data_IF_164613451815
#
_entry.id   IF_164613451815
#
_cell.length_a   1.000
_cell.length_b   1.000
_cell.length_c   1.000
_cell.angle_alpha   90.00
_cell.angle_beta   90.00
_cell.angle_gamma   90.00
#
_symmetry.space_group_name_H-M   'P 1'
#
loop_
_entity.id
_entity.type
_entity.pdbx_description
1 polymer ?
#
# COMPACT_ATOMS: atom_id res chain seq x y z
N UNK A 1 -15.50 23.02 -9.42
CA UNK A 1 -16.21 22.18 -9.00
C UNK A 1 -14.59 21.98 -9.23
N UNK A 2 -13.98 21.20 -8.24
CA UNK A 2 -12.91 19.96 -8.10
C UNK A 2 -12.85 19.13 -8.85
N UNK A 3 -12.24 18.67 -10.13
CA UNK A 3 -11.70 17.09 -10.16
C UNK A 3 -12.00 15.81 -9.04
N UNK A 4 -13.02 14.87 -8.74
CA UNK A 4 -13.02 14.11 -8.26
C UNK A 4 -11.87 12.95 -8.66
N UNK A 5 -11.03 12.65 -7.80
CA UNK A 5 -9.45 11.35 -8.08
C UNK A 5 -10.22 10.35 -7.93
N UNK A 6 -10.04 9.76 -9.24
CA UNK A 6 -10.65 8.17 -9.10
C UNK A 6 -9.13 7.50 -9.36
N UNK A 7 -9.13 6.58 -8.34
CA UNK A 7 -7.77 5.92 -8.03
C UNK A 7 -8.15 4.47 -8.97
N UNK A 8 -9.32 4.32 -9.24
CA UNK A 8 -8.87 2.95 -10.43
C UNK A 8 -8.61 3.25 -11.74
N UNK A 9 -7.60 2.04 -12.21
CA UNK A 9 -7.28 2.30 -13.57
C UNK A 9 -6.90 1.07 -14.22
N UNK A 10 -6.82 0.63 -15.59
CA UNK A 10 -6.32 -0.78 -15.82
C UNK A 10 -4.78 -0.14 -16.92
N UNK A 11 -3.98 -1.04 -17.27
CA UNK A 11 -3.30 -1.17 -18.21
C UNK A 11 -3.50 -0.80 -19.41
N UNK A 12 -4.75 -0.95 -19.95
CA UNK A 12 -4.93 -0.35 -21.36
C UNK A 12 -5.15 1.34 -21.46
N UNK A 13 -5.13 2.27 -20.12
CA UNK A 13 -5.57 3.49 -20.08
C UNK A 13 -4.37 4.26 -19.42
N UNK A 14 -3.07 3.55 -19.05
CA UNK A 14 -1.41 4.03 -18.37
C UNK A 14 -1.12 4.92 -19.86
N UNK A 15 -1.22 6.36 -19.43
CA UNK A 15 -0.53 7.65 -19.87
C UNK A 15 1.15 7.49 -19.76
N UNK A 16 1.21 6.98 -18.64
CA UNK A 16 2.49 7.12 -17.83
C UNK A 16 3.52 6.32 -17.78
N UNK A 17 3.55 5.01 -18.18
CA UNK A 17 4.05 3.89 -18.11
C UNK A 17 3.84 2.81 -19.10
N UNK A 18 4.43 1.69 -19.52
CA UNK A 18 4.72 0.93 -20.21
C UNK A 18 5.48 -0.37 -19.26
N UNK A 19 4.59 -1.57 -19.48
CA UNK A 19 4.97 -2.78 -18.63
C UNK A 19 5.28 -3.82 -19.60
N UNK A 20 6.71 -4.68 -19.71
CA UNK A 20 6.70 -5.50 -20.76
C UNK A 20 6.90 -6.66 -19.40
N UNK A 21 6.57 -8.13 -19.97
CA UNK A 21 7.11 -9.03 -19.27
C UNK A 21 7.74 -10.67 -20.05
N UNK A 22 8.85 -10.75 -19.49
CA UNK A 22 9.62 -11.36 -20.42
C UNK A 22 9.98 -13.06 -19.16
N UNK A 23 9.46 -13.73 -18.79
CA UNK A 23 8.91 -14.96 -17.77
C UNK A 23 9.02 -14.42 -16.19
N UNK A 24 10.67 -14.72 -15.55
CA UNK A 24 10.58 -14.15 -14.27
C UNK A 24 11.21 -12.85 -13.83
N UNK A 25 11.13 -11.98 -15.63
CA UNK A 25 11.39 -10.98 -15.09
C UNK A 25 10.05 -9.47 -15.76
N UNK A 26 9.85 -8.86 -15.04
CA UNK A 26 9.39 -7.68 -15.59
C UNK A 26 10.10 -6.36 -15.70
N UNK A 27 9.70 -5.70 -16.77
CA UNK A 27 10.65 -4.09 -17.18
C UNK A 27 9.03 -2.94 -16.77
N UNK A 28 9.14 -2.39 -16.12
CA UNK A 28 8.07 -0.89 -15.71
C UNK A 28 9.21 -0.13 -16.22
N UNK A 29 8.68 0.31 -17.53
CA UNK A 29 9.26 1.65 -18.34
C UNK A 29 8.38 3.33 -18.14
N UNK A 30 9.19 3.58 -16.73
CA UNK A 30 8.40 5.49 -16.91
C UNK A 30 8.79 5.89 -18.00
N UNK A 31 7.55 6.55 -18.86
CA UNK A 31 7.55 7.45 -19.84
C UNK A 31 6.19 8.24 -19.77
N UNK A 32 6.73 9.24 -19.23
CA UNK A 32 5.30 10.21 -18.59
C UNK A 32 4.79 10.71 -19.63
N UNK A 33 3.71 11.11 -20.26
CA UNK A 33 2.90 11.84 -21.26
C UNK A 33 3.22 13.18 -20.12
N UNK A 34 4.01 14.11 -21.43
CA UNK A 34 3.78 15.56 -20.65
C UNK A 34 2.69 16.43 -20.65
N UNK A 35 1.50 15.79 -21.40
CA UNK A 35 0.14 16.47 -21.21
C UNK A 35 -0.86 15.85 -20.58
N UNK A 36 0.06 14.74 -19.71
CA UNK A 36 -0.57 13.76 -18.63
C UNK A 36 -1.10 14.15 -17.64
N UNK A 37 -1.44 15.13 -17.04
CA UNK A 37 -1.28 15.87 -15.93
C UNK A 37 -3.04 15.44 -15.05
N UNK A 38 -2.80 14.85 -14.09
CA UNK A 38 -4.47 14.67 -13.23
C UNK A 38 -4.91 16.16 -13.38
N UNK A 39 -4.56 17.55 -12.90
CA UNK A 39 -4.86 18.61 -13.37
C UNK A 39 -4.44 19.67 -14.58
N UNK A 40 -5.53 20.68 -14.38
CA UNK A 40 -4.63 21.36 -15.67
C UNK A 40 -3.48 22.45 -14.53
N UNK A 41 -3.14 23.01 -15.74
CA UNK A 41 -1.71 24.41 -15.28
C UNK A 41 -0.71 24.08 -15.43
N UNK A 42 0.15 22.61 -15.07
CA UNK A 42 0.65 22.21 -15.49
C UNK A 42 1.33 21.03 -16.38
N UNK A 43 2.59 21.17 -17.13
CA UNK A 43 2.89 20.17 -17.78
C UNK A 43 4.24 18.92 -17.14
N UNK A 44 3.82 17.98 -17.25
CA UNK A 44 4.78 16.63 -16.80
C UNK A 44 5.88 16.69 -17.47
N UNK A 45 6.75 17.77 -17.96
CA UNK A 45 8.06 17.28 -18.81
C UNK A 45 9.66 16.48 -17.62
N UNK A 46 10.36 16.30 -18.73
CA UNK A 46 11.17 14.94 -18.41
C UNK A 46 11.19 14.02 -17.14
N UNK A 47 9.74 13.78 -17.41
CA UNK A 47 9.12 12.58 -16.06
C UNK A 47 9.18 12.79 -14.86
N UNK A 48 9.03 14.36 -14.84
CA UNK A 48 7.88 15.11 -13.65
C UNK A 48 7.10 14.19 -13.05
N UNK A 49 6.47 13.53 -11.93
CA UNK A 49 5.04 13.13 -11.62
C UNK A 49 4.25 14.09 -10.99
N UNK A 50 3.08 13.23 -11.13
CA UNK A 50 1.97 14.31 -9.65
C UNK A 50 0.94 13.57 -9.52
N UNK A 51 -0.15 13.15 -8.92
CA UNK A 51 -1.15 11.71 -8.36
C UNK A 51 -1.19 10.95 -9.22
N UNK A 52 -1.65 11.27 -10.41
CA UNK A 52 -2.28 10.12 -11.61
C UNK A 52 -1.19 9.43 -12.21
N UNK A 53 0.15 9.89 -11.68
CA UNK A 53 1.34 8.98 -12.31
C UNK A 53 1.64 8.04 -11.07
N UNK A 54 1.47 8.61 -9.98
CA UNK A 54 1.50 7.35 -8.55
C UNK A 54 0.74 6.54 -8.73
N UNK A 55 -0.76 6.66 -9.45
CA UNK A 55 -1.67 5.91 -9.42
C UNK A 55 -1.75 4.86 -9.84
N UNK A 56 -1.13 4.72 -11.47
CA UNK A 56 -0.64 4.01 -12.15
C UNK A 56 0.42 2.95 -12.04
N UNK A 57 1.36 3.21 -11.36
CA UNK A 57 2.27 2.68 -10.60
C UNK A 57 1.77 1.91 -9.42
N UNK A 58 1.10 2.61 -8.34
CA UNK A 58 -0.13 1.86 -7.60
C UNK A 58 -0.57 0.38 -8.39
N UNK A 59 -0.89 0.70 -9.06
CA UNK A 59 -1.96 -0.42 -9.95
C UNK A 59 -0.56 -1.27 -10.80
N UNK A 60 -0.03 -0.58 -11.14
CA UNK A 60 1.45 -1.51 -11.51
C UNK A 60 2.01 -2.67 -10.62
N UNK A 61 2.20 -1.80 -9.51
CA UNK A 61 2.47 -3.13 -8.33
C UNK A 61 1.58 -3.54 -8.04
N UNK A 62 0.24 -3.13 -7.69
CA UNK A 62 -0.90 -4.47 -7.45
C UNK A 62 -0.86 -5.56 -8.81
N UNK A 63 -1.03 -5.38 -10.13
CA UNK A 63 -0.85 -6.23 -11.05
C UNK A 63 0.33 -7.24 -11.27
N UNK A 64 1.38 -6.25 -10.69
CA UNK A 64 2.50 -7.43 -10.85
C UNK A 64 2.36 -8.44 -9.49
N UNK A 65 1.66 -8.21 -8.63
CA UNK A 65 1.32 -8.87 -7.49
C UNK A 65 0.53 -10.34 -7.78
N UNK A 66 -0.53 -9.57 -8.55
CA UNK A 66 -1.63 -10.93 -8.45
C UNK A 66 -1.62 -11.55 -10.06
N UNK A 67 -1.50 -10.93 -10.85
CA UNK A 67 -1.80 -11.34 -12.51
C UNK A 67 -0.13 -11.69 -12.54
N UNK A 68 0.75 -11.50 -12.11
CA UNK A 68 1.96 -11.82 -12.44
C UNK A 68 3.11 -12.86 -11.78
N UNK A 69 2.62 -13.79 -10.90
CA UNK A 69 3.27 -14.61 -9.91
C UNK A 69 4.36 -15.13 -10.33
N UNK A 70 4.63 -15.31 -11.50
CA UNK A 70 5.81 -15.55 -12.49
C UNK A 70 7.09 -14.68 -12.68
N UNK A 71 6.63 -13.60 -12.53
CA UNK A 71 7.72 -12.33 -11.87
C UNK A 71 8.28 -12.32 -10.96
N UNK A 72 9.56 -12.68 -10.63
CA UNK A 72 10.59 -12.22 -9.24
C UNK A 72 11.35 -11.18 -9.27
N UNK A 73 12.04 -10.69 -10.53
CA UNK A 73 12.18 -9.27 -10.32
C UNK A 73 11.38 -8.28 -11.38
N UNK A 74 11.67 -6.87 -10.92
CA UNK A 74 10.79 -6.05 -11.70
C UNK A 74 12.20 -5.06 -11.61
N UNK A 75 12.57 -4.38 -13.53
CA UNK A 75 13.25 -3.68 -13.07
C UNK A 75 12.77 -2.66 -13.88
N UNK A 76 12.81 -1.43 -13.05
CA UNK A 76 12.39 -0.09 -13.34
C UNK A 76 13.37 0.73 -13.93
N UNK A 77 12.88 1.32 -14.96
CA UNK A 77 13.82 2.23 -15.99
C UNK A 77 12.92 3.48 -16.58
N UNK A 78 13.41 4.17 -17.27
CA UNK A 78 13.05 5.33 -17.98
C UNK A 78 12.76 5.32 -19.34
N UNK A 79 11.99 5.54 -20.10
CA UNK A 79 11.67 5.57 -21.43
C UNK A 79 12.23 6.72 -22.35
N UNK A 80 12.41 7.73 -21.39
CA UNK A 80 13.23 9.23 -21.63
C UNK A 80 14.41 9.34 -22.00
N UNK A 81 15.04 9.70 -22.52
CA UNK A 81 16.15 9.98 -23.17
C UNK A 81 17.10 11.03 -22.05
N UNK A 82 18.10 9.91 -21.38
CA UNK A 82 19.10 11.56 -20.67
C UNK A 82 18.44 11.90 -19.45
N UNK A 83 16.83 11.11 -19.05
CA UNK A 83 16.56 11.73 -17.77
C UNK A 83 15.94 10.21 -17.18
N UNK A 84 16.29 9.87 -16.09
CA UNK A 84 15.03 8.43 -14.98
C UNK A 84 13.92 8.88 -15.20
N UNK A 85 14.40 10.07 -13.95
CA UNK A 85 12.94 10.91 -13.21
C UNK A 85 13.48 12.10 -12.69
N UNK A 86 12.60 13.57 -12.86
CA UNK A 86 13.03 14.36 -12.32
C UNK A 86 12.04 14.64 -11.07
N UNK A 87 11.31 13.81 -10.49
CA UNK A 87 10.94 13.93 -9.13
C UNK A 87 9.33 14.12 -9.06
N UNK A 88 8.87 15.56 -7.75
CA UNK A 88 7.20 15.57 -8.10
C UNK A 88 7.66 16.80 -8.60
N UNK A 89 6.39 17.40 -9.80
CA UNK A 89 6.74 17.83 -10.30
C UNK A 89 6.34 19.61 -9.71
N UNK A 90 7.24 19.96 -9.45
CA UNK A 90 7.47 21.72 -8.72
C UNK A 90 6.27 22.68 -9.22
N UNK A 91 5.40 22.82 -10.56
CA UNK A 91 4.83 23.42 -10.82
C UNK A 91 3.45 22.81 -10.20
N UNK A 92 3.34 22.01 -10.31
CA UNK A 92 2.02 21.47 -9.64
C UNK A 92 2.02 21.65 -8.05
N UNK A 93 3.58 21.03 -7.25
CA UNK A 93 3.38 21.24 -5.72
C UNK A 93 3.01 23.04 -6.03
N UNK A 94 3.57 23.96 -6.45
CA UNK A 94 2.93 25.14 -6.12
C UNK A 94 1.89 25.52 -6.61
N UNK A 95 1.12 25.24 -7.14
CA UNK A 95 -0.20 25.50 -7.19
C UNK A 95 -1.30 24.49 -6.43
N UNK A 96 -0.97 23.36 -5.76
CA UNK A 96 -1.62 22.61 -4.86
C UNK A 96 -1.86 23.32 -3.59
N UNK A 97 -3.22 22.92 -2.90
CA UNK A 97 -3.45 23.21 -1.78
C UNK A 97 -2.75 21.98 -0.75
N UNK A 98 -2.51 22.80 0.52
CA UNK A 98 -1.67 22.06 1.57
C UNK A 98 -2.29 20.36 1.87
N UNK A 99 -3.66 20.48 2.07
CA UNK A 99 -3.77 18.91 2.26
C UNK A 99 -3.74 18.28 0.93
N UNK A 100 -3.79 18.62 -0.38
CA UNK A 100 -3.56 17.50 -1.25
C UNK A 100 -2.21 17.28 -1.41
N UNK A 101 -0.88 18.16 -0.81
CA UNK A 101 0.40 17.98 -0.61
C UNK A 101 0.69 16.86 0.07
N UNK A 102 -0.05 17.10 1.39
CA UNK A 102 -0.10 16.27 1.95
C UNK A 102 -0.75 14.66 2.14
N UNK A 103 -1.49 14.35 1.09
CA UNK A 103 -2.23 13.08 0.72
C UNK A 103 -1.52 12.95 -0.28
N UNK A 104 -0.70 13.76 -1.29
CA UNK A 104 0.10 13.20 -2.15
C UNK A 104 1.05 12.70 -2.15
N UNK A 105 2.29 13.25 -0.83
CA UNK A 105 3.20 12.54 -0.27
C UNK A 105 2.58 11.15 0.72
N UNK A 106 1.69 11.48 1.16
CA UNK A 106 1.18 9.99 1.71
C UNK A 106 1.02 8.93 1.05
N UNK A 107 -0.05 8.82 -0.24
CA UNK A 107 -0.27 8.55 -0.92
C UNK A 107 0.96 7.50 -1.93
N UNK A 108 2.02 8.13 -2.21
CA UNK A 108 2.97 8.14 -2.62
C UNK A 108 4.41 7.07 -2.18
N UNK A 109 4.32 7.85 -0.70
CA UNK A 109 5.01 6.90 -0.07
C UNK A 109 4.67 5.52 0.60
N UNK A 110 3.03 5.21 0.65
CA UNK A 110 2.55 3.65 0.66
C UNK A 110 2.91 3.01 -0.54
N UNK A 111 2.62 3.61 -1.62
CA UNK A 111 2.98 2.84 -2.83
C UNK A 111 4.88 2.57 -3.12
N UNK A 112 5.57 3.35 -2.49
CA UNK A 112 7.23 2.72 -2.42
C UNK A 112 7.05 1.85 -1.37
N UNK A 113 6.67 1.85 -0.25
CA UNK A 113 6.60 1.00 0.86
C UNK A 113 5.87 -0.63 0.12
N UNK A 114 5.14 -0.83 -0.80
CA UNK A 114 4.63 -1.44 -1.03
C UNK A 114 5.76 -2.46 -1.87
N UNK A 115 5.99 -1.59 -2.82
CA UNK A 115 7.05 -2.71 -3.62
C UNK A 115 8.31 -3.07 -3.42
N UNK A 116 9.24 -1.66 -2.21
CA UNK A 116 10.12 -2.29 -1.17
C UNK A 116 10.12 -3.38 -0.12
N UNK A 117 8.85 -3.66 0.13
CA UNK A 117 8.15 -4.46 0.83
C UNK A 117 8.15 -6.17 0.52
N UNK A 118 7.93 -5.97 -1.09
CA UNK A 118 7.90 -7.14 -1.91
C UNK A 118 8.57 -8.44 -1.94
N UNK A 119 10.00 -8.09 -1.48
CA UNK A 119 10.95 -8.98 -1.20
C UNK A 119 10.83 -9.95 0.04
N UNK A 120 10.52 -9.11 0.91
CA UNK A 120 9.89 -9.57 2.28
C UNK A 120 8.82 -10.41 1.85
N UNK A 121 7.81 -10.24 1.37
CA UNK A 121 6.34 -10.04 1.70
C UNK A 121 6.17 -11.88 1.05
N UNK A 122 6.95 -11.61 -0.23
CA UNK A 122 6.45 -12.55 -1.73
C UNK A 122 7.52 -12.78 -2.34
N UNK A 123 8.71 -12.53 -2.02
CA UNK A 123 10.39 -12.53 -2.78
C UNK A 123 10.24 -11.97 -4.01
N UNK A 124 9.52 -10.84 -3.90
CA UNK A 124 9.73 -10.28 -5.28
C UNK A 124 10.51 -9.28 -5.10
N UNK A 125 11.52 -8.90 -5.64
CA UNK A 125 12.87 -8.17 -6.21
C UNK A 125 12.30 -6.58 -7.12
N UNK A 126 12.71 -5.37 -6.76
CA UNK A 126 12.86 -4.31 -7.92
C UNK A 126 14.25 -3.93 -7.85
N UNK A 127 14.36 -4.13 -9.30
CA UNK A 127 16.11 -2.96 -9.59
C UNK A 127 15.44 -1.81 -10.08
N UNK A 128 16.22 -0.75 -9.73
CA UNK A 128 16.28 0.44 -10.36
C UNK A 128 17.53 0.99 -11.51
N UNK A 129 17.09 0.60 -12.75
CA UNK A 129 18.25 0.59 -13.92
C UNK A 129 18.23 1.89 -13.92
N UNK A 130 19.28 3.19 -13.52
CA UNK A 130 19.00 4.68 -13.78
C UNK A 130 20.36 5.35 -14.77
N UNK A 131 19.66 5.27 -15.84
CA UNK A 131 20.29 6.59 -17.01
C UNK A 131 19.53 7.65 -16.80
N UNK A 132 20.69 8.72 -16.79
CA UNK A 132 19.87 10.16 -17.32
C UNK A 132 20.17 10.64 -15.72
N UNK A 133 19.55 12.38 -15.51
CA UNK A 133 19.06 12.71 -14.70
C UNK A 133 18.38 11.73 -13.07
N UNK A 134 18.41 11.56 -12.41
CA UNK A 134 17.54 10.97 -11.06
C UNK A 134 17.63 11.58 -10.16
N UNK A 135 16.65 12.51 -10.15
CA UNK A 135 16.47 13.78 -8.81
C UNK A 135 15.30 13.73 -8.26
N UNK A 136 15.67 14.36 -7.02
CA UNK A 136 14.39 14.56 -5.68
C UNK A 136 13.77 12.80 -5.81
N UNK A 137 11.98 13.57 -5.77
CA UNK A 137 11.51 12.10 -6.12
C UNK A 137 11.57 11.32 -6.96
N UNK A 138 12.26 11.03 -8.30
CA UNK A 138 13.03 10.11 -8.95
C UNK A 138 14.08 9.10 -8.14
N UNK A 139 15.09 9.82 -7.46
CA UNK A 139 15.90 8.97 -6.54
C UNK A 139 15.08 8.60 -5.43
N UNK A 140 13.91 9.36 -4.91
CA UNK A 140 13.24 8.92 -3.48
C UNK A 140 12.82 7.32 -4.34
N UNK A 141 12.19 7.26 -5.46
CA UNK A 141 11.48 6.12 -6.47
C UNK A 141 12.63 4.88 -6.42
N UNK A 142 13.70 5.15 -6.82
CA UNK A 142 15.13 4.12 -7.13
C UNK A 142 15.22 4.02 -5.62
N UNK A 143 15.38 4.65 -4.40
CA UNK A 143 15.91 4.31 -2.95
C UNK A 143 14.56 3.32 -2.83
N UNK A 144 13.21 3.12 -3.01
CA UNK A 144 12.67 1.92 -2.53
C UNK A 144 13.02 1.16 -3.01
N UNK A 145 13.44 0.76 -4.70
CA UNK A 145 13.78 -0.53 -4.73
C UNK A 145 14.94 -1.08 -4.00
N UNK A 146 15.17 -2.41 -4.08
CA UNK A 146 15.98 -3.13 -3.32
C UNK A 146 17.88 -3.06 -4.09
N UNK A 147 17.69 -3.05 -5.23
CA UNK A 147 19.20 -2.40 -5.56
C UNK A 147 19.22 -1.62 -6.65
N UNK A 148 20.03 -0.94 -6.94
CA UNK A 148 20.09 0.50 -8.03
C UNK A 148 21.60 0.77 -8.41
N UNK A 149 21.40 -0.16 -9.74
CA UNK A 149 22.29 0.38 -11.23
C UNK A 149 22.58 1.45 -11.70
N UNK A 150 23.68 2.24 -11.09
CA UNK A 150 23.85 3.66 -12.49
C UNK A 150 24.69 3.74 -13.23
N UNK A 151 24.76 4.23 -14.41
CA UNK A 151 25.05 3.97 -15.47
C UNK A 151 26.35 4.99 -15.25
N UNK A 152 27.82 4.88 -15.88
CA UNK A 152 28.54 5.72 -15.70
C UNK A 152 28.90 6.15 -17.23
N UNK A 153 28.28 7.55 -17.10
CA UNK A 153 28.30 8.33 -18.24
C UNK A 153 28.75 9.55 -18.05
N UNK A 154 28.82 10.78 -18.58
CA UNK A 154 29.01 12.13 -18.56
C UNK A 154 27.80 13.12 -18.06
N UNK A 155 26.26 12.16 -17.83
CA UNK A 155 25.24 12.86 -17.78
C UNK A 155 24.64 12.30 -16.60
N UNK A 156 24.75 11.27 -16.18
CA UNK A 156 23.92 10.28 -15.22
C UNK A 156 24.14 10.64 -13.78
N UNK A 157 23.17 11.11 -13.22
CA UNK A 157 23.07 11.41 -11.97
C UNK A 157 22.15 10.98 -10.81
N UNK A 158 22.36 10.52 -9.58
CA UNK A 158 21.66 10.82 -8.27
C UNK A 158 21.29 12.23 -7.95
N UNK A 159 20.34 12.95 -7.54
CA UNK A 159 20.29 14.12 -6.42
C UNK A 159 18.93 13.85 -5.39
N UNK A 160 19.12 14.99 -4.31
CA UNK A 160 18.29 15.26 -3.85
C UNK A 160 18.46 16.79 -3.84
N UNK A 161 17.68 17.80 -4.46
CA UNK A 161 17.99 19.16 -4.45
C UNK A 161 16.52 19.62 -3.81
N UNK A 162 15.60 19.15 -3.27
CA UNK A 162 14.65 19.50 -2.54
C UNK A 162 14.77 20.86 -2.02
N UNK A 163 16.02 20.24 -0.68
CA UNK A 163 16.15 21.74 0.35
C UNK A 163 17.24 23.05 -0.30
N UNK A 164 17.89 22.95 -1.28
CA UNK A 164 17.84 24.20 -2.14
C UNK A 164 17.59 24.53 -2.87
N UNK A 165 16.50 23.90 -3.97
CA UNK A 165 15.86 24.62 -5.22
C UNK A 165 14.17 24.65 -4.11
N UNK A 166 13.81 24.34 -3.57
CA UNK A 166 12.34 24.01 -3.17
C UNK A 166 11.96 24.18 -1.42
N UNK A 167 13.40 24.63 -0.79
CA UNK A 167 13.27 24.64 0.46
C UNK A 167 11.85 23.77 1.22
N UNK A 168 11.88 22.62 0.89
CA UNK A 168 11.12 21.45 1.47
C UNK A 168 12.02 20.33 1.72
N UNK A 169 11.61 19.21 2.05
CA UNK A 169 12.81 17.84 2.26
C UNK A 169 12.31 16.84 1.25
N UNK A 170 12.98 15.77 1.13
CA UNK A 170 12.96 14.57 0.27
C UNK A 170 12.07 13.95 0.85
N UNK A 171 10.76 14.12 1.36
CA UNK A 171 9.57 13.88 1.76
C UNK A 171 8.76 12.49 1.67
N UNK A 172 9.61 11.96 0.75
CA UNK A 172 8.83 10.98 -0.22
C UNK A 172 9.47 9.71 0.63
N UNK A 173 10.12 9.67 1.88
CA UNK A 173 10.58 8.93 2.38
C UNK A 173 12.43 8.44 1.86
N UNK A 174 13.18 9.15 1.01
CA UNK A 174 14.07 9.39 0.76
C UNK A 174 15.41 9.72 2.39
N UNK A 175 14.94 11.07 2.89
CA UNK A 175 15.74 11.53 3.66
C UNK A 175 15.99 9.74 4.97
N UNK A 176 14.50 8.95 5.05
CA UNK A 176 14.72 7.88 5.69
C UNK A 176 15.48 6.89 5.24
N UNK A 177 14.91 6.50 3.67
CA UNK A 177 16.18 5.46 2.88
C UNK A 177 17.44 6.02 3.03
N UNK A 178 18.04 6.77 2.98
CA UNK A 178 19.28 7.46 2.75
C UNK A 178 19.63 6.85 3.95
N UNK A 179 19.21 7.36 5.20
CA UNK A 179 19.93 6.86 6.36
C UNK A 179 19.63 5.26 6.91
N UNK A 180 18.41 4.94 6.96
CA UNK A 180 17.92 3.75 7.74
C UNK A 180 18.14 2.79 6.38
N UNK A 181 18.20 2.61 5.13
CA UNK A 181 18.29 1.74 4.28
C UNK A 181 19.43 1.82 3.44
N UNK A 182 20.09 3.04 3.18
CA UNK A 182 20.96 3.15 2.39
C UNK A 182 22.39 3.14 3.53
N UNK A 183 22.56 3.19 4.69
CA UNK A 183 23.46 3.41 5.80
C UNK A 183 24.54 4.49 5.06
N UNK A 184 23.98 5.48 4.80
CA UNK A 184 24.59 6.82 4.55
C UNK A 184 25.45 7.64 5.53
N UNK A 185 26.59 7.64 5.59
CA UNK A 185 26.84 8.32 6.64
C UNK A 185 26.36 9.81 6.60
N UNK A 186 25.84 10.36 7.96
CA UNK A 186 24.72 11.65 7.85
C UNK A 186 25.54 12.76 7.77
N UNK A 187 27.13 12.79 7.12
CA UNK A 187 27.52 14.16 6.97
C UNK A 187 27.76 14.45 5.32
N UNK A 188 27.74 13.23 5.31
CA UNK A 188 27.45 12.30 3.59
C UNK A 188 26.12 13.10 3.31
N UNK A 189 24.98 12.58 3.35
CA UNK A 189 23.72 12.59 3.62
C UNK A 189 23.55 14.16 3.39
N UNK A 190 23.73 14.82 4.26
CA UNK A 190 23.69 16.33 4.54
C UNK A 190 24.89 17.36 3.34
N UNK A 191 25.57 16.70 2.93
CA UNK A 191 26.24 17.12 1.83
C UNK A 191 25.49 17.01 0.16
N UNK A 192 24.84 15.91 0.32
CA UNK A 192 24.49 15.37 -0.90
C UNK A 192 23.00 15.92 -0.97
N UNK A 193 22.45 16.02 0.25
CA UNK A 193 20.73 17.05 0.31
C UNK A 193 20.98 18.58 0.23
N UNK A 194 22.00 18.79 0.33
CA UNK A 194 22.32 20.43 0.25
C UNK A 194 23.22 21.02 -1.02
N UNK A 195 23.44 20.13 -1.91
CA UNK A 195 23.66 20.47 -3.33
C UNK A 195 22.47 20.29 -4.25
N UNK A 196 22.38 20.89 -5.23
CA UNK A 196 21.74 20.44 -7.14
C UNK A 196 22.56 19.36 -7.43
N UNK A 197 23.42 19.56 -8.07
CA UNK A 197 24.08 19.20 -9.20
C UNK A 197 23.92 17.30 -8.82
N UNK A 198 23.78 16.79 -7.75
CA UNK A 198 24.45 15.69 -6.98
C UNK A 198 25.37 15.01 -7.23
N UNK A 199 25.27 13.46 -6.93
CA UNK A 199 26.64 12.60 -6.96
C UNK A 199 26.36 11.54 -8.46
N UNK A 200 27.35 11.27 -8.87
CA UNK A 200 27.84 10.62 -10.33
C UNK A 200 28.58 9.75 -9.83
N UNK A 201 28.90 8.30 -10.61
CA UNK A 201 29.68 7.30 -11.09
C UNK A 201 30.49 6.46 -9.74
N UNK A 202 31.28 6.59 -9.62
CA UNK A 202 32.46 5.80 -8.67
C UNK A 202 32.03 6.29 -7.51
N UNK A 203 31.55 7.63 -7.08
CA UNK A 203 31.37 8.34 -5.69
C UNK A 203 30.11 8.18 -5.11
N UNK A 204 28.99 8.01 -6.42
CA UNK A 204 27.84 7.45 -5.33
C UNK A 204 27.79 6.29 -5.11
N UNK A 205 28.58 5.22 -5.51
CA UNK A 205 28.85 4.04 -5.36
C UNK A 205 29.78 4.17 -3.59
N UNK A 206 30.17 4.22 -3.49
CA UNK A 206 31.39 4.52 -2.54
C UNK A 206 30.27 5.46 -1.48
N UNK A 207 29.57 6.55 -1.33
CA UNK A 207 29.03 6.56 -0.79
C UNK A 207 27.63 6.03 -0.20
N UNK A 208 27.24 5.14 -0.85
CA UNK A 208 26.51 3.92 -0.55
C UNK A 208 24.64 4.42 -1.12
N UNK A 209 25.14 5.90 -2.50
CA UNK A 209 24.38 6.41 -3.08
C UNK A 209 23.05 5.48 -4.07
N UNK A 210 23.97 4.47 -4.23
CA UNK A 210 23.77 3.37 -5.52
C UNK A 210 24.36 2.10 -5.07
N UNK A 211 24.35 1.10 -5.61
CA UNK A 211 25.21 -0.47 -5.56
C UNK A 211 26.39 -0.67 -6.26
N UNK A 212 25.65 -0.17 -7.30
CA UNK A 212 26.82 -0.54 -8.96
C UNK A 212 26.51 0.52 -9.56
N UNK A 213 27.79 1.32 -9.95
CA UNK A 213 27.76 1.76 -11.16
C UNK A 213 28.26 0.91 -12.63
N UNK A 214 28.16 1.57 -13.77
CA UNK A 214 28.54 0.34 -14.74
C UNK A 214 28.40 1.30 -16.17
N UNK A 215 29.56 1.31 -16.78
CA UNK A 215 30.06 1.87 -18.42
C UNK A 215 28.67 2.14 -18.95
N UNK A 216 28.44 2.86 -19.62
CA UNK A 216 27.44 3.13 -20.38
C UNK A 216 27.23 2.15 -21.52
N UNK A 217 28.41 2.12 -22.24
CA UNK A 217 28.22 0.21 -23.34
C UNK A 217 27.79 -0.81 -22.78
N UNK A 218 28.00 -1.08 -21.08
CA UNK A 218 27.73 -2.23 -21.16
C UNK A 218 26.36 -2.38 -19.85
N UNK A 219 26.00 -1.15 -19.85
CA UNK A 219 24.82 -0.72 -18.85
C UNK A 219 23.54 -1.86 -18.98
N UNK A 220 22.89 -1.88 -20.26
CA UNK A 220 21.84 -2.84 -20.23
C UNK A 220 22.24 -4.22 -20.30
N UNK A 221 23.25 -4.49 -20.60
CA UNK A 221 23.56 -5.96 -20.70
C UNK A 221 24.06 -6.28 -19.29
N UNK A 222 24.60 -5.59 -18.47
CA UNK A 222 24.89 -5.75 -16.94
C UNK A 222 23.41 -5.92 -15.98
N UNK A 223 22.61 -4.96 -16.28
CA UNK A 223 21.07 -4.98 -16.12
C UNK A 223 20.38 -6.46 -16.26
N UNK A 224 20.11 -6.93 -17.62
CA UNK A 224 19.88 -7.82 -17.80
C UNK A 224 20.36 -9.48 -17.26
N UNK A 225 21.73 -9.89 -16.78
CA UNK A 225 22.23 -10.77 -16.27
C UNK A 225 21.90 -10.23 -14.56
N UNK A 226 22.27 -8.94 -14.26
CA UNK A 226 21.38 -8.81 -12.43
C UNK A 226 20.20 -9.12 -12.66
N UNK A 227 19.32 -8.89 -13.51
CA UNK A 227 17.78 -9.04 -13.52
C UNK A 227 18.17 -11.01 -13.28
N UNK A 228 18.16 -11.30 -14.31
CA UNK A 228 18.65 -12.86 -14.19
C UNK A 228 18.84 -13.40 -13.43
N UNK A 229 19.61 -13.09 -12.91
CA UNK A 229 20.64 -13.26 -11.39
C UNK A 229 19.81 -13.33 -10.35
N UNK A 230 19.44 -12.31 -10.09
CA UNK A 230 18.47 -12.31 -8.92
C UNK A 230 17.53 -12.98 -9.01
N UNK A 231 16.73 -13.21 -10.12
CA UNK A 231 15.29 -14.34 -10.49
C UNK A 231 16.17 -15.64 -10.64
N UNK A 232 16.95 -16.23 -10.67
CA UNK A 232 17.65 -17.76 -10.24
C UNK A 232 17.59 -17.70 -8.59
N UNK A 233 17.73 -16.49 -8.47
CA UNK A 233 18.27 -16.75 -6.69
C UNK A 233 17.00 -16.42 -5.41
N UNK A 234 16.58 -16.07 -6.62
CA UNK A 234 14.79 -15.73 -6.00
C UNK A 234 13.90 -17.16 -5.06
N UNK A 235 13.67 -16.79 -3.85
CA UNK A 235 13.10 -18.45 -3.29
C UNK A 235 11.47 -18.04 -3.79
N UNK A 236 11.44 -17.35 -4.59
CA UNK A 236 9.56 -16.59 -4.79
C UNK A 236 9.08 -17.94 -5.78
N UNK A 237 8.05 -18.86 -5.51
CA UNK A 237 7.41 -20.17 -6.30
C UNK A 237 7.43 -19.95 -7.63
N UNK A 238 7.74 -20.68 -8.10
CA UNK A 238 7.67 -20.73 -9.81
C UNK A 238 5.93 -21.18 -9.79
N UNK A 239 5.35 -19.94 -10.10
CA UNK A 239 3.90 -20.30 -10.65
C UNK A 239 3.55 -20.01 -12.10
N UNK A 240 2.48 -20.29 -13.05
CA UNK A 240 2.65 -19.60 -14.30
C UNK A 240 1.74 -19.12 -14.63
N UNK A 241 0.49 -19.01 -13.81
CA UNK A 241 -0.47 -18.32 -14.25
C UNK A 241 -1.13 -17.43 -12.63
N UNK A 242 -1.36 -16.30 -13.12
CA UNK A 242 -1.86 -15.37 -12.00
C UNK A 242 -3.75 -15.53 -12.02
N UNK A 243 -3.99 -14.59 -11.27
CA UNK A 243 -5.50 -14.01 -11.57
C UNK A 243 -5.55 -12.62 -11.75
N UNK A 244 -7.00 -12.35 -12.95
CA UNK A 244 -7.10 -11.29 -12.87
C UNK A 244 -7.86 -10.19 -12.27
N UNK A 245 -7.27 -9.18 -11.88
CA UNK A 245 -7.92 -7.49 -11.44
C UNK A 245 -8.86 -7.55 -11.97
N UNK A 246 -10.45 -7.73 -11.91
CA UNK A 246 -11.33 -6.82 -12.98
C UNK A 246 -11.52 -5.84 -12.15
N UNK A 247 -12.05 -4.52 -12.83
CA UNK A 247 -12.41 -3.13 -12.72
C UNK A 247 -13.60 -3.56 -10.73
N UNK A 248 -13.70 -2.57 -10.21
CA UNK A 248 -14.24 -2.91 -9.13
C UNK A 248 -15.93 -2.03 -9.29
N UNK A 249 -16.85 -2.73 -8.88
CA UNK A 249 -17.93 -2.83 -9.04
C UNK A 249 -18.77 -1.50 -7.88
N UNK A 250 -18.76 -0.67 -8.21
CA UNK A 250 -18.85 0.96 -7.75
C UNK A 250 -20.23 1.62 -8.19
N UNK A 251 -20.29 2.08 -6.83
CA UNK A 251 -21.36 3.37 -7.55
C UNK A 251 -21.29 4.31 -6.15
N UNK A 252 -20.86 5.62 -7.08
CA UNK A 252 -20.63 6.78 -6.47
C UNK A 252 -21.29 7.90 -6.30
N UNK A 253 -22.37 8.11 -5.61
CA UNK A 253 -23.33 9.16 -5.33
C UNK A 253 -22.74 10.14 -4.43
N UNK A 254 -23.58 11.44 -4.20
CA UNK A 254 -23.49 12.77 -3.41
C UNK A 254 -23.12 12.44 -2.05
N UNK A 255 -23.70 11.39 -1.62
CA UNK A 255 -23.63 11.14 -0.22
C UNK A 255 -23.39 9.36 0.51
N UNK A 256 -23.13 8.85 -0.82
CA UNK A 256 -22.83 7.40 -0.46
C UNK A 256 -21.82 6.78 -1.73
N UNK A 257 -21.12 5.59 -1.28
CA UNK A 257 -20.00 5.03 -1.92
C UNK A 257 -20.81 3.44 -2.04
N UNK A 258 -21.29 2.94 -2.53
CA UNK A 258 -21.34 1.52 -2.33
C UNK A 258 -20.51 0.70 -3.23
N UNK A 259 -20.20 -0.74 -2.96
CA UNK A 259 -19.27 -1.75 -3.34
C UNK A 259 -20.13 -2.92 -3.30
N UNK A 260 -19.68 -4.15 -3.38
CA UNK A 260 -20.20 -5.29 -3.47
C UNK A 260 -20.25 -5.91 -1.80
N UNK A 261 -18.72 -5.38 -1.29
CA UNK A 261 -18.96 -6.07 0.08
C UNK A 261 -18.64 -4.47 1.53
N UNK A 262 -18.76 -3.51 1.05
CA UNK A 262 -18.62 -2.12 1.83
C UNK A 262 -19.73 -1.46 0.82
N UNK A 263 -20.38 -0.72 2.01
CA UNK A 263 -20.77 0.39 1.67
C UNK A 263 -20.35 2.15 2.92
N UNK A 264 -20.43 2.79 2.39
CA UNK A 264 -20.20 4.26 2.44
C UNK A 264 -20.88 5.28 2.47
N UNK A 265 -21.71 5.71 3.59
CA UNK A 265 -22.56 6.57 4.14
C UNK A 265 -22.08 7.80 4.41
N UNK A 266 -22.22 9.25 3.91
CA UNK A 266 -21.47 10.54 4.12
C UNK A 266 -22.46 11.26 4.68
N UNK A 267 -22.59 11.78 5.78
CA UNK A 267 -23.41 12.52 6.72
C UNK A 267 -22.36 13.82 6.73
N UNK A 268 -22.44 14.86 5.55
CA UNK A 268 -22.29 16.14 5.97
C UNK A 268 -22.04 17.04 6.68
N UNK A 269 -23.37 16.91 7.37
CA UNK A 269 -23.63 18.04 8.66
C UNK A 269 -22.76 17.22 9.84
N UNK A 270 -22.99 15.99 10.14
CA UNK A 270 -22.32 15.65 11.11
C UNK A 270 -20.89 15.60 10.53
N UNK A 271 -20.37 15.88 9.19
CA UNK A 271 -18.51 15.54 8.97
C UNK A 271 -18.07 14.00 9.39
N UNK A 272 -19.33 13.10 8.80
CA UNK A 272 -18.76 11.84 9.44
C UNK A 272 -18.98 11.17 8.19
N UNK A 273 -17.99 9.86 7.72
CA UNK A 273 -18.62 8.66 7.31
C UNK A 273 -18.95 7.38 8.08
N UNK A 274 -20.03 6.77 7.71
CA UNK A 274 -19.93 5.79 7.88
C UNK A 274 -19.21 4.55 6.99
N UNK A 275 -18.67 3.60 7.15
CA UNK A 275 -18.19 2.22 6.66
C UNK A 275 -19.13 0.93 7.18
N UNK A 276 -20.02 0.56 6.66
CA UNK A 276 -20.52 -0.71 6.95
C UNK A 276 -19.90 -1.64 5.69
N UNK A 277 -18.92 -2.37 6.61
CA UNK A 277 -18.29 -4.08 5.52
C UNK A 277 -19.77 -4.89 5.79
N UNK A 278 -19.53 -5.58 4.87
CA UNK A 278 -20.89 -6.99 4.69
C UNK A 278 -19.69 -7.87 4.64
N UNK A 279 -20.52 -8.82 5.69
CA UNK A 279 -19.66 -10.13 5.82
C UNK A 279 -20.01 -11.16 4.47
N UNK A 280 -18.94 -12.26 4.76
CA UNK A 280 -19.37 -12.87 3.56
C UNK A 280 -20.74 -13.64 3.89
N UNK A 281 -21.89 -13.92 2.42
CA UNK A 281 -23.09 -14.51 2.53
C UNK A 281 -23.08 -15.77 1.79
N UNK A 282 -21.58 -16.10 1.51
CA UNK A 282 -21.63 -17.59 1.05
C UNK A 282 -20.17 -18.53 2.27
N UNK A 283 -20.70 -19.36 2.08
CA UNK A 283 -19.28 -20.25 3.07
C UNK A 283 -18.06 -20.04 2.10
N UNK A 284 -16.99 -19.91 3.27
CA UNK A 284 -15.38 -20.03 2.55
C UNK A 284 -15.17 -21.06 1.25
N UNK A 285 -14.19 -20.83 0.34
CA UNK A 285 -14.02 -21.93 -0.82
C UNK A 285 -13.95 -23.61 0.32
N UNK A 286 -13.74 -24.38 -0.32
CA UNK A 286 -13.64 -25.93 -0.21
C UNK A 286 -12.03 -25.91 0.18
N UNK A 287 -11.07 -25.31 -0.93
CA UNK A 287 -9.73 -25.66 -0.80
C UNK A 287 -9.30 -24.52 -1.92
N UNK A 288 -7.82 -24.11 -1.72
CA UNK A 288 -7.22 -23.06 -2.06
C UNK A 288 -7.33 -23.36 -3.51
N UNK A 289 -7.52 -23.95 -4.49
CA UNK A 289 -7.81 -23.89 -5.68
C UNK A 289 -8.86 -23.48 -6.43
N UNK A 290 -9.77 -23.76 -5.34
CA UNK A 290 -11.54 -23.28 -5.18
C UNK A 290 -11.46 -21.42 -5.52
N UNK A 291 -10.69 -21.45 -4.46
CA UNK A 291 -10.01 -19.92 -4.06
C UNK A 291 -9.70 -19.23 -5.39
N UNK A 292 -8.26 -19.44 -5.72
CA UNK A 292 -7.65 -19.38 -7.04
C UNK A 292 -9.06 -19.65 -8.14
N UNK A 293 -9.63 -20.05 -8.61
CA UNK A 293 -10.37 -20.26 -9.83
C UNK A 293 -11.19 -19.05 -9.65
N UNK A 294 -11.86 -18.71 -8.56
CA UNK A 294 -12.91 -17.34 -7.93
C UNK A 294 -12.23 -16.16 -8.61
N UNK A 295 -10.47 -16.21 -9.23
CA UNK A 295 -10.05 -14.70 -9.38
C UNK A 295 -9.95 -13.94 -8.24
N UNK A 296 -10.19 -12.89 -8.20
CA UNK A 296 -10.73 -11.35 -7.77
C UNK A 296 -12.08 -11.57 -6.95
N UNK A 297 -12.67 -12.58 -7.47
CA UNK A 297 -14.02 -12.73 -6.42
C UNK A 297 -13.93 -13.30 -5.22
N UNK A 298 -12.77 -13.81 -4.90
CA UNK A 298 -12.91 -14.10 -3.55
C UNK A 298 -13.25 -13.22 -2.21
N UNK A 299 -14.04 -13.46 -0.99
CA UNK A 299 -14.63 -12.31 -0.78
C UNK A 299 -12.96 -11.44 0.21
N UNK A 300 -12.32 -12.17 0.76
CA UNK A 300 -11.46 -10.90 1.25
C UNK A 300 -10.11 -10.27 0.41
N UNK A 301 -10.29 -10.94 -0.99
CA UNK A 301 -9.16 -9.85 -1.48
C UNK A 301 -10.19 -9.30 -2.26
N UNK A 302 -11.84 -9.22 -2.32
CA UNK A 302 -12.66 -8.33 -3.34
C UNK A 302 -13.00 -7.30 -1.88
N UNK A 303 -13.25 -7.69 -1.11
CA UNK A 303 -13.09 -6.52 0.37
C UNK A 303 -12.00 -5.73 0.52
N UNK A 304 -10.53 -6.41 0.59
CA UNK A 304 -9.51 -5.79 0.35
C UNK A 304 -9.47 -4.69 -0.42
N UNK A 305 -9.94 -4.68 -1.72
CA UNK A 305 -9.51 -3.65 -2.57
C UNK A 305 -10.45 -2.84 -2.74
N UNK A 306 -11.89 -3.08 -2.28
CA UNK A 306 -13.30 -2.31 -2.05
C UNK A 306 -12.97 -1.22 -1.04
N UNK A 307 -12.13 -1.71 0.05
CA UNK A 307 -12.02 -0.71 1.15
C UNK A 307 -10.51 -0.46 1.26
N UNK A 308 -9.77 -0.27 -0.02
CA UNK A 308 -8.77 0.27 -0.42
C UNK A 308 -9.12 1.53 -1.21
N UNK A 309 -9.76 1.25 -2.35
CA UNK A 309 -10.35 2.26 -3.04
C UNK A 309 -11.68 3.54 -2.19
N UNK A 310 -11.69 2.85 -0.94
CA UNK A 310 -13.00 3.83 -0.48
C UNK A 310 -11.69 4.75 0.68
N UNK A 311 -11.12 4.02 1.23
CA UNK A 311 -10.32 4.49 2.17
C UNK A 311 -9.84 5.78 1.47
N UNK A 312 -8.97 5.70 -0.17
CA UNK A 312 -8.27 6.44 -1.02
C UNK A 312 -9.40 7.75 -1.38
N UNK A 313 -10.79 7.40 -1.67
CA UNK A 313 -11.60 8.18 -2.27
C UNK A 313 -11.60 9.16 -0.89
N UNK A 314 -12.36 8.59 0.31
CA UNK A 314 -12.76 9.43 1.40
C UNK A 314 -11.72 10.31 1.87
N UNK A 315 -9.88 10.15 1.80
CA UNK A 315 -8.81 10.48 1.90
C UNK A 315 -8.12 11.89 1.14
N UNK A 316 -8.64 11.68 -0.25
CA UNK A 316 -8.27 12.77 -1.35
C UNK A 316 -9.76 13.84 -1.94
N UNK A 317 -11.06 12.80 -1.79
CA UNK A 317 -12.22 13.42 -2.16
C UNK A 317 -12.67 14.09 -0.47
N UNK A 318 -13.03 13.33 0.37
CA UNK A 318 -13.45 13.71 1.43
C UNK A 318 -13.33 14.35 2.56
N UNK A 319 -12.72 15.53 2.15
CA UNK A 319 -11.40 16.53 3.03
C UNK A 319 -12.06 16.92 4.15
N UNK A 320 -14.06 17.48 4.51
CA UNK A 320 -14.37 17.92 5.29
C UNK A 320 -14.70 16.84 6.38
N UNK A 321 -14.80 15.59 5.86
CA UNK A 321 -15.85 14.19 6.71
C UNK A 321 -14.56 13.62 7.33
N UNK A 322 -14.63 14.19 8.73
CA UNK A 322 -13.44 14.34 9.91
C UNK A 322 -13.36 13.33 10.76
N UNK A 323 -14.49 12.56 10.70
CA UNK A 323 -15.06 11.45 11.73
C UNK A 323 -15.15 9.89 10.95
N UNK A 324 -14.35 8.88 10.51
CA UNK A 324 -15.00 7.79 10.06
C UNK A 324 -15.48 7.03 11.42
N UNK A 325 -16.70 6.35 10.77
CA UNK A 325 -16.81 4.91 11.95
C UNK A 325 -16.82 3.42 10.95
N UNK A 326 -16.84 2.64 11.58
CA UNK A 326 -15.88 1.32 10.78
C UNK A 326 -17.59 0.24 11.66
N UNK A 327 -18.21 -0.47 11.00
CA UNK A 327 -19.13 -0.89 11.10
C UNK A 327 -19.20 -2.39 10.21
N UNK A 328 -19.33 -3.21 10.79
CA UNK A 328 -19.99 -4.45 10.16
C UNK A 328 -20.93 -4.86 10.49
N UNK A 329 -21.57 -6.09 9.42
CA UNK A 329 -22.71 -6.88 9.20
C UNK A 329 -22.74 -8.24 8.80
N UNK A 330 -22.71 -9.49 9.43
CA UNK A 330 -22.50 -10.81 8.28
C UNK A 330 -22.22 -11.75 9.90
N UNK A 331 -21.70 -13.11 9.24
CA UNK A 331 -22.03 -14.03 10.19
C UNK A 331 -20.17 -13.96 10.37
N UNK A 332 -19.51 -13.46 11.96
CA UNK A 332 -18.34 -14.37 12.22
C UNK A 332 -17.81 -15.55 11.98
N UNK A 333 -18.43 -16.21 11.79
CA UNK A 333 -17.57 -17.83 11.89
C UNK A 333 -17.84 -18.07 10.30
N UNK A 334 -18.43 -17.21 9.13
CA UNK A 334 -17.92 -17.27 7.92
C UNK A 334 -16.81 -16.04 7.57
N UNK A 335 -16.41 -15.79 8.28
CA UNK A 335 -15.45 -14.40 8.38
C UNK A 335 -13.89 -15.10 8.88
N UNK A 336 -14.18 -15.74 9.74
CA UNK A 336 -13.11 -16.71 10.56
C UNK A 336 -12.84 -18.06 9.85
N UNK A 337 -14.02 -18.30 8.93
CA UNK A 337 -13.30 -19.56 7.71
C UNK A 337 -12.59 -19.17 6.80
N UNK A 338 -13.17 -18.11 5.57
CA UNK A 338 -12.65 -17.69 4.67
C UNK A 338 -11.09 -16.78 5.55
N UNK A 339 -10.99 -16.67 6.07
CA UNK A 339 -9.49 -16.34 6.53
C UNK A 339 -8.47 -17.55 6.97
N UNK A 340 -9.01 -18.79 7.62
CA UNK A 340 -8.74 -19.77 8.43
C UNK A 340 -7.93 -20.63 6.53
N UNK A 341 -8.78 -20.30 5.65
CA UNK A 341 -8.22 -20.94 4.30
C UNK A 341 -6.81 -20.47 3.89
N UNK A 342 -6.63 -18.69 3.89
CA UNK A 342 -5.95 -18.55 3.76
C UNK A 342 -4.96 -18.97 4.62
N UNK A 343 -4.75 -18.75 5.59
CA UNK A 343 -3.92 -18.53 6.78
C UNK A 343 -3.23 -20.44 6.95
N UNK A 344 -4.12 -21.14 6.53
CA UNK A 344 -3.43 -22.47 6.15
C UNK A 344 -2.65 -22.67 4.93
N UNK A 345 -2.92 -21.76 4.33
CA UNK A 345 -2.37 -22.03 3.23
C UNK A 345 -1.63 -21.06 2.75
N UNK A 346 -0.79 -20.45 3.81
CA UNK A 346 0.07 -19.33 3.65
C UNK A 346 0.96 -19.16 2.73
N UNK A 347 1.45 -20.65 2.73
CA UNK A 347 2.66 -20.99 1.61
C UNK A 347 2.50 -20.77 0.55
N UNK A 348 1.10 -21.07 -0.13
CA UNK A 348 0.65 -20.87 -1.60
C UNK A 348 0.73 -18.72 -1.94
N UNK A 349 1.01 -19.13 -2.87
CA UNK A 349 1.43 -17.46 -3.33
C UNK A 349 0.19 -16.44 -3.52
N UNK A 350 -0.67 -16.99 -3.72
CA UNK A 350 -1.80 -16.05 -3.77
C UNK A 350 -2.81 -15.73 -2.65
N UNK A 351 -2.91 -16.74 -1.74
CA UNK A 351 -3.07 -16.66 0.09
C UNK A 351 -1.86 -16.05 0.73
N UNK A 352 -0.98 -15.96 0.44
CA UNK A 352 -0.15 -15.43 0.72
C UNK A 352 0.06 -13.46 0.29
N UNK A 353 -0.31 -13.50 -1.04
CA UNK A 353 -0.45 -11.89 -1.30
C UNK A 353 -1.83 -11.61 -0.81
N UNK A 354 -2.87 -12.43 -0.70
CA UNK A 354 -3.91 -11.73 -0.25
C UNK A 354 -3.93 -11.09 1.46
N UNK A 355 -3.48 -11.92 2.25
CA UNK A 355 -2.76 -11.59 3.31
C UNK A 355 -2.12 -10.15 3.64
N UNK A 356 -1.41 -10.69 2.91
CA UNK A 356 -0.04 -9.12 2.51
C UNK A 356 -0.88 -7.78 2.05
N UNK A 357 -1.72 -8.18 1.85
CA UNK A 357 -2.41 -6.93 0.78
C UNK A 357 -2.94 -6.29 2.08
N UNK A 358 -4.12 -7.26 3.00
CA UNK A 358 -4.41 -6.76 4.17
C UNK A 358 -3.69 -6.27 4.79
N UNK A 359 -2.47 -6.62 5.23
CA UNK A 359 -1.34 -6.14 6.20
C UNK A 359 -1.55 -4.72 5.62
N UNK A 360 -1.22 -3.95 4.12
CA UNK A 360 -1.63 -3.27 3.17
C UNK A 360 -2.22 -2.36 3.81
N UNK A 361 -3.51 -2.76 3.67
CA UNK A 361 -4.63 -1.79 3.82
C UNK A 361 -5.19 -1.29 5.25
N UNK A 362 -4.51 -2.40 6.23
CA UNK A 362 -4.82 -1.66 7.49
C UNK A 362 -3.78 -0.82 7.80
N UNK A 363 -2.70 -0.89 7.39
CA UNK A 363 -1.56 0.14 7.68
C UNK A 363 -1.97 1.45 7.08
N UNK A 364 -2.51 1.65 6.25
CA UNK A 364 -3.67 2.65 5.40
C UNK A 364 -4.74 3.05 6.98
N UNK A 365 -5.10 2.25 7.55
CA UNK A 365 -6.23 2.94 8.12
C UNK A 365 -5.69 3.24 9.46
N UNK A 366 -4.27 2.68 10.00
CA UNK A 366 -3.59 3.70 11.13
C UNK A 366 -2.86 4.57 10.83
N UNK A 367 -2.86 5.11 9.55
CA UNK A 367 -2.10 6.67 8.88
C UNK A 367 -3.11 7.20 8.34
N UNK A 368 -4.47 7.20 8.36
CA UNK A 368 -5.43 7.89 7.78
C UNK A 368 -5.41 9.12 8.82
N UNK A 369 -5.64 10.37 8.27
CA UNK A 369 -5.49 12.37 9.26
C UNK A 369 -6.86 12.13 9.34
N UNK A 370 -7.42 11.07 10.20
CA UNK A 370 -8.91 11.02 10.61
C UNK A 370 -9.25 10.66 11.86
N UNK A 371 -10.21 10.91 12.19
CA UNK A 371 -10.89 9.96 14.11
C UNK A 371 -11.57 9.30 13.18
N UNK A 372 -11.29 8.18 14.42
CA UNK A 372 -11.83 6.91 13.69
C UNK A 372 -12.11 6.24 14.66
N UNK A 373 -13.66 6.11 14.58
CA UNK A 373 -14.23 4.73 15.62
C UNK A 373 -14.66 3.71 14.71
N UNK A 374 -14.96 2.39 16.25
CA UNK A 374 -15.51 1.33 15.27
C UNK A 374 -16.71 0.96 15.96
N UNK A 375 -18.14 0.39 16.04
CA UNK A 375 -19.07 0.15 16.05
C UNK A 375 -19.19 -1.17 16.49
N UNK A 376 -18.89 -1.95 17.50
CA UNK A 376 -19.40 -3.66 17.72
C UNK A 376 -21.01 -3.67 18.12
N UNK A 377 -22.18 -3.54 16.73
CA UNK A 377 -23.45 -3.57 16.85
C UNK A 377 -23.75 -4.93 16.96
N UNK A 378 -24.94 -5.14 17.16
CA UNK A 378 -25.49 -6.85 16.98
C UNK A 378 -25.73 -6.82 15.68
N UNK A 379 -25.51 -8.46 15.42
CA UNK A 379 -25.45 -8.88 13.70
C UNK A 379 -23.96 -8.51 13.36
N UNK A 380 -22.74 -7.79 14.16
CA UNK A 380 -21.63 -6.98 13.57
C UNK A 380 -20.64 -8.41 13.51
N UNK A 381 -19.80 -8.48 12.55
CA UNK A 381 -19.06 -9.84 12.27
C UNK A 381 -17.41 -9.18 12.31
N UNK A 382 -17.00 -8.80 13.41
CA UNK A 382 -15.76 -8.46 13.78
C UNK A 382 -15.12 -9.33 14.27
N UNK A 383 -14.45 -9.91 13.23
CA UNK A 383 -13.61 -11.61 13.70
C UNK A 383 -12.49 -11.86 12.82
N UNK A 384 -11.38 -11.96 13.20
CA UNK A 384 -10.20 -12.28 12.92
C UNK A 384 -9.38 -11.22 12.31
N UNK A 385 -9.15 -11.18 10.95
CA UNK A 385 -9.15 -9.89 10.06
C UNK A 385 -9.49 -8.53 10.13
N UNK A 386 -10.97 -8.75 10.55
CA UNK A 386 -11.97 -7.64 10.92
C UNK A 386 -11.70 -7.21 12.19
N UNK A 387 -12.07 -7.87 12.91
CA UNK A 387 -11.23 -7.62 14.60
C UNK A 387 -9.82 -6.32 14.56
N UNK A 388 -8.65 -6.64 13.60
CA UNK A 388 -7.96 -6.14 13.37
C UNK A 388 -8.38 -4.20 13.74
N UNK A 389 -9.46 -3.71 12.66
CA UNK A 389 -9.98 -2.60 12.80
C UNK A 389 -10.28 -2.46 14.15
N UNK A 390 -10.88 -3.16 15.18
CA UNK A 390 -11.16 -2.48 16.29
C UNK A 390 -10.27 -1.99 17.01
N UNK A 391 -9.14 -2.84 16.65
CA UNK A 391 -7.60 -2.16 17.54
C UNK A 391 -7.17 -1.29 16.74
N UNK A 392 -7.39 -0.41 15.21
CA UNK A 392 -6.82 0.27 14.43
C UNK A 392 -7.04 1.83 14.68
N UNK A 393 -8.64 1.61 15.15
CA UNK A 393 -9.06 2.76 15.88
C UNK A 393 -9.07 3.82 16.81
N UNK A 394 -9.28 4.86 16.77
CA UNK A 394 -9.20 5.75 18.01
C UNK A 394 -9.87 4.99 19.48
N UNK A 395 -11.44 4.37 18.98
CA UNK A 395 -12.37 4.47 19.97
C UNK A 395 -13.14 2.81 19.20
N UNK A 396 -13.28 2.00 20.35
CA UNK A 396 -14.19 1.11 19.72
C UNK A 396 -15.26 0.94 21.11
N UNK A 397 -16.44 0.79 20.14
CA UNK A 397 -17.66 0.83 21.13
C UNK A 397 -18.35 -0.03 20.62
N UNK A 398 -18.75 -0.80 22.08
CA UNK A 398 -19.62 -2.40 21.98
C UNK A 398 -20.91 -2.08 22.76
N UNK A 399 -21.89 -3.13 22.01
CA UNK A 399 -23.34 -3.17 22.78
C UNK A 399 -23.63 -4.22 23.45
N UNK A 400 -23.63 -4.30 24.85
CA UNK A 400 -24.33 -4.90 26.29
C UNK A 400 -25.02 -6.08 26.23
N UNK A 401 -26.32 -5.21 25.69
CA UNK A 401 -27.47 -5.92 25.84
C UNK A 401 -28.50 -5.89 24.54
N UNK A 402 -28.97 -7.03 24.73
CA UNK A 402 -30.25 -7.42 24.09
C UNK A 402 -31.11 -6.90 24.07
N UNK A 403 -31.29 -5.81 22.72
CA UNK A 403 -32.65 -4.55 22.85
C UNK A 403 -34.16 -5.72 22.75
N UNK A 404 -35.05 -5.02 23.35
CA UNK A 404 -36.42 -5.94 22.60
C UNK A 404 -36.81 -5.53 20.97
N UNK A 405 -37.38 -6.33 20.26
CA UNK A 405 -37.58 -6.05 19.37
C UNK A 405 -36.33 -6.43 17.79
N UNK A 406 -34.64 -6.23 18.05
CA UNK A 406 -33.84 -6.42 17.75
C UNK A 406 -33.10 -8.14 17.68
N UNK A 407 -34.11 -8.82 16.39
CA UNK A 407 -33.49 -10.05 16.68
C UNK A 407 -32.19 -10.53 15.86
N UNK A 408 -30.90 -9.51 16.05
CA UNK A 408 -29.92 -9.96 14.94
C UNK A 408 -29.12 -10.95 16.49
N UNK A 409 -28.00 -11.50 15.94
CA UNK A 409 -27.18 -12.05 16.93
C UNK A 409 -26.47 -10.62 17.72
N UNK A 410 -26.48 -11.85 18.88
CA UNK A 410 -25.53 -10.31 19.99
C UNK A 410 -24.12 -9.83 19.36
N UNK A 411 -23.61 -8.76 19.59
CA UNK A 411 -22.59 -8.47 19.43
C UNK A 411 -22.02 -9.22 20.26
N UNK A 412 -20.82 -9.41 19.31
CA UNK A 412 -19.84 -10.09 19.46
C UNK A 412 -18.17 -9.79 18.61
N UNK A 413 -17.27 -9.86 19.77
CA UNK A 413 -15.43 -9.73 18.89
C UNK A 413 -15.02 -11.31 18.80
N UNK A 414 -14.28 -11.77 17.85
CA UNK A 414 -13.60 -12.99 17.74
C UNK A 414 -12.26 -13.09 17.45
N UNK A 415 -11.34 -13.27 18.31
CA UNK A 415 -9.76 -13.13 17.87
C UNK A 415 -9.71 -14.94 17.21
N UNK A 416 -8.66 -14.09 16.59
CA UNK A 416 -7.60 -15.83 15.48
C UNK A 416 -6.09 -15.64 15.94
N UNK A 417 -5.38 -16.49 15.48
CA UNK A 417 -3.98 -16.22 15.54
C UNK A 417 -3.32 -15.37 14.88
N UNK A 418 -4.06 -14.51 13.48
CA UNK A 418 -3.60 -13.41 12.79
C UNK A 418 -3.47 -12.52 13.76
N UNK A 419 -3.94 -12.05 14.74
CA UNK A 419 -4.50 -10.67 15.44
C UNK A 419 -3.65 -10.93 15.87
N UNK A 420 -2.60 -11.89 16.34
CA UNK A 420 -1.20 -11.20 17.27
C UNK A 420 -0.44 -11.19 16.23
N UNK A 421 0.10 -11.15 15.43
CA UNK A 421 1.49 -10.40 14.70
C UNK A 421 1.22 -10.24 12.95
N UNK A 422 0.39 -11.32 12.39
CA UNK A 422 0.25 -11.67 11.13
C UNK A 422 -0.19 -10.01 9.92
N UNK A 423 -0.47 -9.09 10.90
CA UNK A 423 -0.45 -7.49 10.14
C UNK A 423 -0.11 -6.63 10.54
N UNK A 424 1.05 -6.63 10.55
CA UNK A 424 1.88 -5.52 11.63
C UNK A 424 1.50 -4.65 11.38
N UNK A 425 1.96 -2.65 12.09
CA UNK A 425 1.50 -1.76 11.52
C UNK A 425 3.22 -1.18 11.32
N UNK A 426 3.43 -0.03 10.77
CA UNK A 426 4.68 0.51 10.99
C UNK A 426 5.59 0.56 11.79
N UNK A 427 4.86 -0.08 12.99
CA UNK A 427 5.94 -0.34 14.37
C UNK A 427 7.22 -1.15 13.99
N UNK A 428 6.23 -2.36 13.28
CA UNK A 428 6.40 -3.89 13.37
C UNK A 428 5.94 -4.26 14.94
N UNK A 429 4.85 -3.71 15.55
CA UNK A 429 3.98 -4.01 16.43
C UNK A 429 2.84 -4.77 15.52
N UNK A 430 2.37 -5.83 16.10
CA UNK A 430 0.38 -5.76 16.12
C UNK A 430 0.04 -4.40 16.87
N UNK A 431 -1.52 -4.63 16.23
CA UNK A 431 -1.87 -3.52 16.94
C UNK A 431 -2.48 -3.62 18.67
N UNK A 432 -2.85 -4.76 18.48
CA UNK A 432 -2.60 -5.58 19.84
C UNK A 432 -1.00 -4.96 20.75
N UNK A 433 -0.33 -5.42 20.30
CA UNK A 433 1.11 -5.38 20.72
C UNK A 433 1.29 -3.51 21.07
N UNK A 434 0.54 -2.88 20.22
CA UNK A 434 0.69 -1.16 20.36
C UNK A 434 -0.07 -0.70 21.38
N UNK A 435 -1.50 -1.48 21.16
CA UNK A 435 -2.40 -1.01 22.19
C UNK A 435 -2.18 -1.54 23.87
N UNK A 436 -1.55 -2.52 23.85
CA UNK A 436 -0.85 -2.88 25.66
C UNK A 436 0.67 -2.92 25.21
N UNK A 437 1.34 -1.90 25.01
CA UNK A 437 2.58 -1.58 25.22
C UNK A 437 3.27 -1.30 26.72
N UNK A 438 2.53 -1.10 27.57
CA UNK A 438 2.47 -0.92 28.98
C UNK A 438 2.20 -2.29 29.57
N UNK A 439 1.56 -3.15 29.30
CA UNK A 439 1.34 -4.37 29.93
C UNK A 439 1.11 -5.63 28.81
N UNK A 440 1.97 -6.13 28.15
CA UNK A 440 1.95 -6.96 27.38
C UNK A 440 1.59 -8.06 27.38
N UNK A 441 1.23 -8.90 28.70
CA UNK A 441 0.59 -9.81 29.39
C UNK A 441 -1.09 -10.01 28.94
N UNK A 442 -1.37 -8.40 28.81
CA UNK A 442 -3.19 -8.40 28.81
C UNK A 442 -2.98 -8.46 26.61
N UNK A 443 -1.84 -8.86 25.98
CA UNK A 443 -1.84 -9.53 24.96
C UNK A 443 -1.86 -11.18 24.90
N UNK A 444 -1.01 -11.52 26.11
CA UNK A 444 -1.49 -13.16 26.41
C UNK A 444 -2.87 -13.24 26.69
N UNK A 445 -3.45 -12.67 27.63
CA UNK A 445 -4.40 -13.39 28.18
C UNK A 445 -6.15 -12.75 26.49
N UNK A 446 -5.54 -11.70 25.93
CA UNK A 446 -6.44 -11.82 24.85
C UNK A 446 -6.21 -13.06 23.68
N UNK A 447 -4.96 -13.56 23.70
CA UNK A 447 -4.74 -14.92 23.21
C UNK A 447 -5.33 -16.06 23.80
N UNK A 448 -5.05 -16.32 25.05
CA UNK A 448 -6.02 -17.38 25.38
C UNK A 448 -7.63 -17.22 25.70
N UNK A 449 -7.83 -16.23 24.54
CA UNK A 449 -9.55 -16.65 24.09
C UNK A 449 -9.63 -16.86 22.46
N UNK A 450 -8.80 -17.24 21.81
CA UNK A 450 -8.97 -17.27 20.95
C UNK A 450 -10.26 -18.29 20.65
N UNK A 451 -10.59 -18.30 19.18
CA UNK A 451 -12.11 -18.83 18.81
C UNK A 451 -13.34 -18.73 19.88
N UNK A 452 -13.06 -18.25 20.72
CA UNK A 452 -14.21 -17.71 21.91
C UNK A 452 -14.86 -16.86 21.49
N UNK A 453 -16.15 -16.21 21.02
CA UNK A 453 -16.97 -15.47 21.28
C UNK A 453 -17.56 -14.27 22.20
N UNK A 454 -16.35 -13.46 22.57
CA UNK A 454 -16.55 -12.39 23.32
C UNK A 454 -17.61 -11.25 23.44
N UNK A 455 -18.44 -11.73 24.21
CA UNK A 455 -19.28 -10.38 24.55
C UNK A 455 -19.26 -9.31 25.18
N UNK A 456 -19.84 -7.65 25.51
CA UNK A 456 -19.19 -6.72 26.08
C UNK A 456 -18.57 -6.62 27.47
N UNK A 457 -18.65 -7.49 28.14
CA UNK A 457 -18.56 -7.62 29.44
C UNK A 457 -16.77 -8.55 29.48
N UNK A 458 -16.74 -9.63 28.12
CA UNK A 458 -15.51 -10.35 28.38
C UNK A 458 -15.16 -9.04 27.69
N UNK A 459 -14.85 -8.70 26.48
CA UNK A 459 -14.48 -7.99 25.60
C UNK A 459 -13.61 -6.77 26.38
N UNK A 460 -14.68 -6.02 27.20
CA UNK A 460 -14.16 -4.73 28.07
C UNK A 460 -12.96 -5.39 29.06
N UNK A 461 -13.29 -6.46 30.07
CA UNK A 461 -12.47 -6.80 31.23
C UNK A 461 -11.04 -7.48 30.50
N UNK A 462 -10.74 -7.89 28.78
CA UNK A 462 -9.87 -8.02 28.15
C UNK A 462 -8.66 -6.69 27.58
N UNK A 463 -9.68 -5.77 27.49
CA UNK A 463 -9.44 -4.24 26.88
C UNK A 463 -9.34 -4.04 25.29
N UNK A 464 -10.22 -5.12 24.68
CA UNK A 464 -10.80 -5.29 23.64
C UNK A 464 -11.16 -4.05 22.90
N UNK A 465 -12.19 -3.50 24.15
CA UNK A 465 -13.01 -2.35 22.89
C UNK A 465 -12.54 -1.11 24.40
N UNK A 466 -13.26 0.19 23.50
CA UNK A 466 -13.01 1.20 24.80
C UNK A 466 -14.09 1.62 25.55
N UNK A 467 -15.29 1.26 25.27
CA UNK A 467 -16.73 1.10 26.00
C UNK A 467 -17.85 -0.03 25.61
#
# INVERSE_FOLDING_TARGET
MTKTIDFQTDPATYRHWRVTYDGPVATVIMDVDEDGGLFDGYQLKLNSYDLGVDIELYDITQRMRFEHPEVKVVVLTSGKDKVFCAGANIRMLGGASHAHKVNFCKFTNETRNTFEAAEADSGQKWIAAVKGACAGGGYELALACNHIMLTDDSSSSVALPEVPLLAVLPGTGGLTRVTDKRKVRRDRADVFCSIEEGVRGKRAEEWRLVDEVVANSKFDATVAARAAAFAAGSAKPNVAEGIALGPLARTIDENTVRYSSLEVEIDRAARKATLTIKGPEEDAPASIDELAASGDGSWLLRLARELDDAILHLRMNEREIGLWAFCSQGDPARVLAHEALLTAHADHWLANEILHYWKRVLKRIDMTSRSLVALVEHGSCFAGVLAEILFAVDRSYMMEDAFEGDNRPLATVTLNESNFGRYPMANDLSRLGTRFLGEPEAVTAAAAKIAEPLQAADADALGLVTY
#
